data_IF_910581604125
#
_entry.id   IF_910581604125
#
_cell.length_a   1.000
_cell.length_b   1.000
_cell.length_c   1.000
_cell.angle_alpha   90.00
_cell.angle_beta   90.00
_cell.angle_gamma   90.00
#
_symmetry.space_group_name_H-M   'P 1'
#
loop_
_entity.id
_entity.type
_entity.pdbx_description
1 polymer ?
#
# COMPACT_ATOMS: atom_id res chain seq x y z
N UNK A 1 -22.80 -4.68 -13.58
CA UNK A 1 -22.16 -3.76 -12.79
C UNK A 1 -20.75 -3.33 -13.25
N UNK A 2 -20.64 -2.14 -14.55
CA UNK A 2 -19.29 -1.71 -14.03
C UNK A 2 -18.43 -1.13 -13.54
N UNK A 3 -17.86 -1.77 -12.06
CA UNK A 3 -17.54 -1.86 -11.11
C UNK A 3 -16.52 -0.41 -11.77
N UNK A 4 -16.41 0.30 -11.29
CA UNK A 4 -15.44 1.99 -11.02
C UNK A 4 -14.18 1.78 -11.06
N UNK A 5 -13.15 1.52 -11.30
CA UNK A 5 -12.17 0.95 -11.09
C UNK A 5 -10.85 1.71 -10.85
N UNK A 6 -11.09 3.16 -11.17
CA UNK A 6 -10.17 3.82 -10.99
C UNK A 6 -9.54 3.96 -11.81
N UNK A 7 -7.92 4.92 -12.22
CA UNK A 7 -7.08 4.60 -12.95
C UNK A 7 -6.11 3.48 -12.72
N UNK A 8 -5.89 2.85 -13.95
CA UNK A 8 -5.04 1.34 -14.16
C UNK A 8 -3.34 2.36 -13.68
N UNK A 9 -2.28 1.83 -13.12
CA UNK A 9 -1.59 1.72 -13.18
C UNK A 9 -0.61 2.39 -14.18
N UNK A 10 0.10 3.37 -13.95
CA UNK A 10 0.93 4.82 -14.97
C UNK A 10 1.51 3.67 -15.81
N UNK A 11 2.70 2.54 -15.17
CA UNK A 11 3.29 1.70 -16.16
C UNK A 11 2.83 0.88 -16.80
N UNK A 12 1.89 0.73 -17.41
CA UNK A 12 0.70 -0.22 -18.01
C UNK A 12 1.03 0.84 -19.55
N UNK A 13 1.01 2.14 -19.74
CA UNK A 13 0.66 3.10 -20.68
C UNK A 13 2.69 3.20 -21.43
N UNK A 14 3.50 2.74 -20.66
CA UNK A 14 4.91 2.86 -21.18
C UNK A 14 5.25 1.69 -22.78
N UNK A 15 6.05 2.45 -23.14
CA UNK A 15 6.33 1.22 -24.54
C UNK A 15 7.05 0.92 -24.10
N UNK A 16 7.21 -0.93 -24.91
CA UNK A 16 8.25 -1.73 -24.26
C UNK A 16 9.47 -1.57 -23.76
N UNK A 17 10.16 -0.63 -24.23
CA UNK A 17 11.54 0.05 -24.19
C UNK A 17 11.58 0.61 -23.00
N UNK A 18 10.80 1.35 -22.80
CA UNK A 18 10.67 2.22 -21.74
C UNK A 18 10.60 1.20 -20.27
N UNK A 19 9.66 0.16 -20.31
CA UNK A 19 9.03 -0.70 -19.06
C UNK A 19 10.53 -1.67 -18.92
N UNK A 20 11.24 -2.00 -20.00
CA UNK A 20 12.36 -2.96 -20.29
C UNK A 20 13.86 -1.93 -19.36
N UNK A 21 13.70 -0.48 -19.43
CA UNK A 21 14.56 0.03 -18.79
C UNK A 21 14.22 0.49 -17.82
N UNK A 22 12.95 0.71 -17.27
CA UNK A 22 12.50 0.85 -15.85
C UNK A 22 13.09 0.05 -14.65
N UNK A 23 13.31 0.83 -13.89
CA UNK A 23 14.04 -0.22 -12.33
C UNK A 23 12.87 0.01 -11.51
N UNK A 24 11.96 -1.09 -11.45
CA UNK A 24 10.76 -0.98 -10.42
C UNK A 24 11.09 -1.56 -9.27
N UNK A 25 10.86 -0.86 -7.99
CA UNK A 25 10.65 -1.27 -6.68
C UNK A 25 9.39 -1.51 -6.08
N UNK A 26 8.91 -2.58 -5.81
CA UNK A 26 7.64 -2.72 -5.18
C UNK A 26 7.81 -2.64 -3.72
N UNK A 27 7.22 -1.71 -2.59
CA UNK A 27 7.22 -2.09 -1.28
C UNK A 27 5.50 -2.56 -0.50
N UNK A 28 5.41 -3.53 -0.31
CA UNK A 28 3.74 -4.01 -0.13
C UNK A 28 4.15 -4.33 1.33
N UNK A 29 3.21 -3.86 2.25
CA UNK A 29 3.30 -3.51 3.62
C UNK A 29 1.83 -4.77 4.10
N UNK A 30 2.53 -5.56 4.67
CA UNK A 30 0.93 -6.53 5.24
C UNK A 30 0.32 -6.78 3.65
N UNK A 31 -0.70 -6.79 4.61
CA UNK A 31 -2.13 -7.10 3.20
C UNK A 31 -1.70 -6.24 1.43
N UNK A 32 -0.94 -5.34 1.74
CA UNK A 32 -0.61 -4.69 0.84
C UNK A 32 0.07 -5.90 -0.38
N UNK A 33 0.62 -6.81 -0.16
CA UNK A 33 1.15 -7.69 -0.43
C UNK A 33 0.32 -7.85 -2.10
N UNK A 34 -1.14 -8.57 -1.44
CA UNK A 34 -2.48 -8.79 -2.34
C UNK A 34 -2.93 -7.93 -3.90
N UNK A 35 -2.71 -6.76 -3.58
CA UNK A 35 -2.68 -5.55 -4.99
C UNK A 35 -1.90 -5.51 -5.31
N UNK A 36 -0.16 -5.82 -4.76
CA UNK A 36 1.09 -5.84 -5.39
C UNK A 36 1.33 -6.82 -6.18
N UNK A 37 0.77 -7.93 -5.92
CA UNK A 37 0.89 -9.24 -6.34
C UNK A 37 0.60 -9.03 -8.45
N UNK A 38 -0.78 -8.82 -8.47
CA UNK A 38 -0.71 -8.45 -10.25
C UNK A 38 -0.40 -7.63 -11.22
N UNK A 39 -0.11 -6.80 -10.38
CA UNK A 39 1.10 -5.60 -10.90
C UNK A 39 2.96 -6.44 -11.40
N UNK A 40 3.21 -7.03 -10.37
CA UNK A 40 4.45 -7.39 -10.61
C UNK A 40 3.86 -8.96 -11.44
N UNK A 41 3.20 -9.56 -11.34
CA UNK A 41 2.36 -10.64 -12.10
C UNK A 41 2.75 -9.76 -13.82
N UNK A 42 2.18 -9.32 -14.22
CA UNK A 42 2.05 -7.77 -15.48
C UNK A 42 3.41 -7.59 -15.52
N UNK A 43 4.19 -6.99 -14.81
CA UNK A 43 5.60 -6.45 -15.25
C UNK A 43 6.36 -7.98 -15.79
N UNK A 44 6.35 -9.26 -14.91
CA UNK A 44 6.85 -10.19 -15.35
C UNK A 44 6.41 -10.64 -16.61
N UNK A 45 5.58 -11.15 -16.76
CA UNK A 45 4.51 -11.32 -18.58
C UNK A 45 5.01 -10.63 -19.23
N UNK A 46 5.29 -9.56 -19.03
CA UNK A 46 6.37 -8.52 -20.16
C UNK A 46 7.94 -8.23 -20.20
N UNK A 47 8.33 -9.30 -19.32
CA UNK A 47 9.65 -9.54 -19.74
C UNK A 47 10.57 -8.81 -18.55
N UNK A 48 9.82 -7.99 -17.53
CA UNK A 48 9.77 -6.94 -16.63
C UNK A 48 10.46 -7.80 -14.82
N UNK A 49 11.86 -7.55 -14.79
CA UNK A 49 11.85 -8.40 -13.48
C UNK A 49 12.12 -7.58 -12.18
N UNK A 50 10.98 -6.93 -11.29
CA UNK A 50 11.33 -5.37 -10.22
C UNK A 50 11.93 -6.48 -9.17
N UNK A 51 12.34 -5.42 -8.12
CA UNK A 51 12.52 -5.73 -6.45
C UNK A 51 11.29 -5.56 -6.17
N UNK A 52 11.18 -6.47 -5.38
CA UNK A 52 9.98 -6.24 -4.35
C UNK A 52 10.30 -6.54 -2.98
N UNK A 53 9.93 -5.67 -1.92
CA UNK A 53 10.09 -5.22 -0.48
C UNK A 53 8.75 -5.94 0.24
N UNK A 54 9.05 -7.11 0.82
CA UNK A 54 7.29 -7.80 1.64
C UNK A 54 7.89 -7.04 3.14
N UNK A 55 7.10 -6.03 3.79
CA UNK A 55 7.15 -5.89 5.63
C UNK A 55 5.88 -6.54 6.03
N UNK A 56 6.40 -7.06 7.23
CA UNK A 56 5.06 -7.64 8.00
C UNK A 56 5.84 -7.77 9.48
N UNK A 57 5.06 -7.74 10.12
CA UNK A 57 5.49 -7.53 11.67
C UNK A 57 6.17 -8.54 12.50
N UNK A 58 6.27 -9.85 11.83
CA UNK A 58 6.21 -11.69 12.47
C UNK A 58 6.19 -12.53 10.72
N UNK A 59 7.08 -13.43 10.81
CA UNK A 59 7.35 -14.06 9.67
C UNK A 59 6.01 -14.81 9.34
N UNK A 60 5.05 -15.19 10.86
CA UNK A 60 3.81 -15.65 10.23
C UNK A 60 2.52 -15.25 9.56
N UNK A 61 2.75 -13.70 9.30
CA UNK A 61 2.75 -12.42 8.60
C UNK A 61 2.69 -11.89 7.51
N UNK A 62 3.51 -12.74 6.82
CA UNK A 62 4.18 -12.63 5.51
C UNK A 62 3.23 -13.05 4.57
N UNK A 63 3.17 -12.67 3.63
CA UNK A 63 1.73 -12.81 2.80
C UNK A 63 2.72 -12.85 0.64
N UNK A 64 2.37 -14.09 0.21
CA UNK A 64 2.52 -14.83 -1.07
C UNK A 64 4.15 -14.29 -1.51
N UNK A 65 4.84 -14.69 0.15
CA UNK A 65 6.32 -14.78 -1.12
C UNK A 65 6.64 -15.55 -1.66
N UNK A 66 6.62 -17.02 -1.86
CA UNK A 66 6.69 -17.73 -2.66
C UNK A 66 5.93 -17.39 -4.16
N UNK A 67 4.90 -16.85 -3.88
CA UNK A 67 4.45 -16.25 -5.22
C UNK A 67 4.98 -15.54 -6.26
N UNK A 68 5.69 -14.30 -5.02
CA UNK A 68 6.51 -13.23 -5.14
C UNK A 68 8.05 -13.95 -6.03
N UNK A 69 8.51 -15.28 -5.32
CA UNK A 69 9.67 -15.70 -5.94
C UNK A 69 9.54 -16.21 -7.32
N UNK A 70 8.51 -16.98 -7.34
CA UNK A 70 8.52 -17.49 -8.98
C UNK A 70 8.55 -16.10 -9.79
N UNK A 71 7.94 -14.80 -9.45
CA UNK A 71 7.94 -13.67 -10.74
C UNK A 71 9.34 -13.13 -10.34
N UNK A 72 9.88 -12.83 -9.72
CA UNK A 72 11.23 -12.54 -9.72
C UNK A 72 12.38 -12.86 -8.47
N UNK A 73 13.36 -12.86 -8.99
CA UNK A 73 14.20 -13.18 -8.21
C UNK A 73 15.10 -12.22 -6.75
N UNK A 74 14.18 -11.61 -7.20
CA UNK A 74 14.63 -9.97 -6.31
C UNK A 74 13.75 -9.58 -5.11
N UNK A 75 13.26 -10.73 -4.36
CA UNK A 75 12.27 -10.60 -3.16
C UNK A 75 13.25 -10.35 -1.91
N UNK A 76 12.79 -9.46 -0.98
CA UNK A 76 13.28 -8.79 0.09
C UNK A 76 12.43 -9.20 1.27
N UNK A 77 12.22 -9.66 2.38
CA UNK A 77 11.73 -9.87 3.01
C UNK A 77 12.10 -8.66 4.58
N UNK A 78 11.28 -7.93 5.22
CA UNK A 78 11.85 -7.20 6.37
C UNK A 78 10.45 -7.61 7.35
N UNK A 79 11.06 -8.09 8.57
CA UNK A 79 10.05 -8.22 9.83
C UNK A 79 10.34 -7.19 10.83
N UNK A 80 8.98 -6.82 11.78
CA UNK A 80 9.58 -5.79 12.89
C UNK A 80 10.31 -6.30 13.98
N UNK A 81 9.82 -8.02 14.08
CA UNK A 81 11.07 -8.71 15.09
C UNK A 81 11.58 -9.21 14.79
N UNK A 82 12.02 -9.50 13.53
CA UNK A 82 13.45 -9.86 12.76
C UNK A 82 13.20 -11.49 12.98
N UNK A 83 12.28 -12.06 12.71
CA UNK A 83 11.76 -13.68 12.93
C UNK A 83 12.08 -14.02 11.39
N UNK A 84 12.18 -13.26 10.19
CA UNK A 84 12.60 -13.53 8.84
C UNK A 84 13.26 -12.07 8.29
N UNK A 85 14.10 -12.58 7.72
CA UNK A 85 14.80 -11.72 6.30
C UNK A 85 15.66 -9.98 7.70
N UNK A 86 15.19 -9.38 6.91
CA UNK A 86 15.61 -8.52 7.49
C UNK A 86 14.79 -7.49 8.62
N UNK A 87 15.37 -7.76 9.94
CA UNK A 87 15.22 -7.17 11.34
C UNK A 87 14.70 -5.64 11.21
N UNK A 88 13.63 -4.87 10.81
CA UNK A 88 13.37 -3.68 11.24
C UNK A 88 12.30 -3.29 10.08
N UNK A 89 11.99 -1.99 9.89
CA UNK A 89 11.08 -0.88 8.42
C UNK A 89 11.24 -1.65 7.49
N UNK A 90 10.58 -1.61 6.49
CA UNK A 90 10.71 -1.63 4.98
C UNK A 90 11.61 -0.32 4.63
N UNK A 91 11.40 0.86 5.40
CA UNK A 91 12.25 2.14 4.74
C UNK A 91 13.63 1.99 5.47
N UNK A 92 14.26 1.21 5.90
CA UNK A 92 14.97 0.83 6.66
C UNK A 92 15.84 0.34 5.37
N UNK A 93 15.35 -1.34 5.13
CA UNK A 93 15.71 -2.14 3.87
C UNK A 93 15.92 -1.28 2.51
N UNK A 94 14.76 -0.46 2.02
CA UNK A 94 14.92 0.16 1.16
C UNK A 94 16.53 1.23 1.12
N UNK A 95 16.61 2.10 2.40
CA UNK A 95 17.55 2.55 2.35
C UNK A 95 18.79 2.10 2.29
N UNK A 96 19.00 1.19 2.62
CA UNK A 96 19.94 -0.43 2.60
C UNK A 96 20.25 -0.36 1.23
N UNK A 97 19.06 -1.19 0.62
CA UNK A 97 19.09 -1.31 -0.81
C UNK A 97 19.85 -0.10 -1.71
N UNK A 98 19.71 1.11 -1.53
CA UNK A 98 20.12 2.00 -2.10
C UNK A 98 21.73 2.39 -1.86
N UNK A 99 21.19 2.84 -0.62
CA UNK A 99 22.78 3.57 -0.08
C UNK A 99 24.29 2.86 0.38
N UNK A 100 23.90 1.60 0.77
CA UNK A 100 24.53 0.46 0.52
C UNK A 100 24.96 -0.60 -0.04
N UNK A 101 23.80 -0.87 -1.07
CA UNK A 101 23.85 -2.33 -2.18
C UNK A 101 24.10 -1.45 -3.37
N UNK A 102 24.07 -0.24 -3.13
CA UNK A 102 23.89 0.64 -4.60
C UNK A 102 23.00 0.04 -5.58
N UNK A 103 22.08 -0.16 -5.32
CA UNK A 103 20.50 -0.49 -5.94
C UNK A 103 20.36 1.26 -6.49
N UNK A 104 19.92 1.06 -7.66
CA UNK A 104 19.58 2.41 -8.25
C UNK A 104 17.68 2.03 -9.20
N UNK A 105 17.03 2.73 -8.49
CA UNK A 105 15.09 2.38 -8.68
C UNK A 105 14.46 3.96 -9.12
N UNK A 106 13.99 3.88 -10.83
CA UNK A 106 13.59 4.86 -11.45
C UNK A 106 12.06 5.17 -10.53
N UNK A 107 11.83 4.32 -10.50
CA UNK A 107 9.92 4.40 -10.07
C UNK A 107 9.97 3.06 -8.53
N UNK A 108 9.55 3.56 -7.33
CA UNK A 108 8.52 3.03 -6.07
C UNK A 108 7.57 2.98 -6.01
N UNK A 109 6.82 1.82 -6.01
CA UNK A 109 5.39 1.47 -6.07
C UNK A 109 4.99 0.98 -4.69
N UNK A 110 4.22 1.90 -3.85
CA UNK A 110 4.08 1.41 -2.28
C UNK A 110 2.48 1.31 -1.79
N UNK A 111 2.16 -0.08 -1.40
CA UNK A 111 1.12 -0.35 -0.89
C UNK A 111 0.97 -0.97 -0.06
N UNK A 112 0.20 -0.65 1.28
CA UNK A 112 0.22 -0.70 2.42
C UNK A 112 -0.39 -0.08 3.56
N UNK A 113 -0.52 0.03 5.13
CA UNK A 113 -0.77 0.80 5.98
C UNK A 113 0.10 2.37 5.75
N UNK A 114 -1.16 3.26 5.71
CA UNK A 114 -0.92 4.77 5.54
C UNK A 114 -0.06 5.37 5.82
N UNK A 115 0.53 4.79 6.88
CA UNK A 115 1.61 5.34 7.88
C UNK A 115 2.77 4.88 7.00
N UNK A 116 2.69 3.22 6.75
CA UNK A 116 4.08 2.60 5.68
C UNK A 116 4.18 4.15 4.18
N UNK A 117 3.37 4.02 4.16
CA UNK A 117 3.39 4.29 2.72
C UNK A 117 3.69 5.55 3.25
N UNK A 118 3.35 6.56 4.00
CA UNK A 118 3.89 8.26 4.32
C UNK A 118 5.23 8.13 4.55
N UNK A 119 5.81 7.28 5.37
CA UNK A 119 7.56 6.97 5.75
C UNK A 119 8.10 6.27 4.22
N UNK A 120 7.43 5.95 3.61
CA UNK A 120 8.40 5.48 2.41
C UNK A 120 8.13 6.62 1.34
N UNK A 121 7.29 7.20 1.39
CA UNK A 121 7.45 8.50 0.41
C UNK A 121 8.16 9.57 1.41
N UNK A 122 8.21 9.68 2.58
CA UNK A 122 9.66 10.48 3.06
C UNK A 122 10.84 10.17 2.43
N UNK A 123 11.21 8.55 2.70
CA UNK A 123 12.46 8.34 2.44
C UNK A 123 12.76 8.04 0.94
N UNK A 124 11.74 8.27 0.04
CA UNK A 124 12.33 8.13 -1.23
C UNK A 124 12.50 9.67 -1.81
N UNK A 125 12.03 10.68 -1.24
CA UNK A 125 11.80 12.06 -1.60
C UNK A 125 13.22 12.08 -1.23
N UNK A 126 13.38 11.98 0.22
CA UNK A 126 14.98 11.97 0.59
C UNK A 126 16.01 11.60 -0.45
N UNK A 127 15.60 10.12 -1.38
CA UNK A 127 16.54 9.67 -1.92
C UNK A 127 16.29 10.03 -3.48
N UNK A 128 15.45 11.10 -3.88
CA UNK A 128 14.91 11.71 -5.14
C UNK A 128 14.47 10.64 -6.05
N UNK A 129 13.52 9.68 -5.56
CA UNK A 129 12.91 8.50 -6.55
C UNK A 129 11.39 9.24 -6.59
N UNK A 130 11.21 9.29 -7.77
CA UNK A 130 9.71 9.03 -7.96
C UNK A 130 8.98 7.71 -7.45
N UNK A 131 7.73 8.19 -6.49
CA UNK A 131 7.23 6.99 -5.79
C UNK A 131 5.71 7.24 -6.31
N UNK A 132 4.92 6.20 -5.90
CA UNK A 132 3.50 6.38 -6.37
C UNK A 132 3.04 5.55 -5.59
N UNK A 133 2.03 5.67 -4.62
CA UNK A 133 1.21 5.38 -3.42
C UNK A 133 -0.18 4.82 -3.99
N UNK A 134 -0.54 3.60 -3.60
CA UNK A 134 -1.85 3.18 -3.77
C UNK A 134 -2.95 3.12 -2.20
N UNK A 135 -3.85 4.36 -2.55
CA UNK A 135 -4.30 5.10 -1.61
C UNK A 135 -5.57 4.09 -0.78
N UNK A 136 -5.28 3.47 0.82
CA UNK A 136 -6.86 2.60 0.75
C UNK A 136 -7.58 3.25 1.59
N UNK A 137 -8.08 4.85 1.28
CA UNK A 137 -8.60 5.28 1.81
C UNK A 137 -10.38 4.94 2.08
N UNK A 138 -11.40 5.31 2.66
CA UNK A 138 -12.61 4.86 2.81
C UNK A 138 -13.20 4.82 1.66
N UNK A 139 -14.02 3.79 0.81
CA UNK A 139 -14.78 4.07 -0.23
C UNK A 139 -16.15 3.44 -0.13
N UNK A 140 -16.51 4.14 -0.28
CA UNK A 140 -18.62 4.04 0.03
C UNK A 140 -19.35 3.53 -1.19
N UNK A 141 -19.39 4.80 -2.14
CA UNK A 141 -20.25 4.55 -3.43
C UNK A 141 -19.28 4.06 -4.68
N UNK A 142 -17.73 4.78 -4.97
CA UNK A 142 -16.61 4.31 -5.87
C UNK A 142 -16.96 5.03 -6.78
N UNK A 143 -18.30 6.02 -7.25
CA UNK A 143 -18.60 6.81 -8.58
C UNK A 143 -17.89 8.18 -8.26
N UNK A 144 -17.61 8.68 -6.62
CA UNK A 144 -16.58 10.44 -6.55
C UNK A 144 -17.99 10.69 -6.52
N UNK A 145 -19.15 10.61 -5.93
CA UNK A 145 -20.44 11.28 -5.86
C UNK A 145 -20.22 11.82 -4.56
N UNK A 146 -20.41 10.61 -3.25
CA UNK A 146 -20.24 10.41 -1.92
C UNK A 146 -18.75 11.63 -1.24
N UNK A 147 -17.89 11.97 -1.97
CA UNK A 147 -16.81 12.32 -0.92
C UNK A 147 -16.16 11.54 -0.28
N UNK A 148 -16.67 10.29 0.23
CA UNK A 148 -15.99 9.63 1.72
C UNK A 148 -14.13 9.53 0.94
N UNK A 149 -13.87 9.06 -0.24
CA UNK A 149 -12.69 8.61 -0.33
C UNK A 149 -11.66 9.89 -0.93
N UNK A 150 -12.35 11.30 -0.62
CA UNK A 150 -11.38 12.55 -1.05
C UNK A 150 -10.03 12.24 0.33
N UNK A 151 -8.86 13.44 -0.47
CA UNK A 151 -7.81 13.03 -0.04
C UNK A 151 -6.95 14.48 -1.10
N UNK A 152 -6.49 15.15 -0.07
CA UNK A 152 -5.62 16.03 -0.69
C UNK A 152 -4.53 15.65 -1.28
N UNK A 153 -4.36 15.60 -2.63
CA UNK A 153 -3.24 15.64 -3.32
C UNK A 153 -2.33 16.94 -4.29
N UNK A 154 -1.32 17.20 -4.25
CA UNK A 154 -0.62 18.54 -4.97
C UNK A 154 -1.20 19.84 -4.51
N UNK A 155 -2.02 20.27 -3.22
CA UNK A 155 -2.74 20.82 -2.86
C UNK A 155 -4.48 20.92 -3.32
N UNK A 156 -4.94 19.85 -4.20
CA UNK A 156 -6.30 19.85 -4.40
C UNK A 156 -7.18 18.57 -4.08
N UNK A 157 -7.44 19.06 -3.73
CA UNK A 157 -8.85 17.61 -3.31
C UNK A 157 -8.97 16.68 -4.71
N UNK A 158 -9.03 15.33 -4.41
CA UNK A 158 -9.12 14.38 -5.21
C UNK A 158 -10.12 13.17 -4.53
N UNK A 159 -10.85 12.54 -5.48
CA UNK A 159 -11.09 11.24 -4.72
C UNK A 159 -10.93 9.51 -5.71
N UNK A 160 -9.96 9.14 -4.67
CA UNK A 160 -9.15 7.81 -4.46
C UNK A 160 -10.17 6.81 -5.47
N UNK A 161 -11.54 6.60 -5.77
CA UNK A 161 -11.88 5.48 -6.03
C UNK A 161 -12.29 6.19 -7.99
N UNK A 162 -12.17 7.40 -8.26
CA UNK A 162 -12.58 7.63 -9.57
C UNK A 162 -11.19 8.48 -9.74
N UNK A 163 -10.20 8.97 -9.35
CA UNK A 163 -8.93 9.96 -9.80
C UNK A 163 -8.02 9.14 -9.67
N UNK A 164 -7.96 8.18 -8.72
CA UNK A 164 -6.61 6.78 -7.88
C UNK A 164 -7.07 5.59 -8.37
N UNK A 165 -6.76 4.51 -7.64
CA UNK A 165 -6.18 4.83 -5.88
C UNK A 165 -4.49 5.37 -6.02
N UNK A 166 -3.86 5.51 -7.16
CA UNK A 166 -2.42 5.77 -7.45
C UNK A 166 -2.78 6.95 -7.33
N UNK A 167 -1.12 7.62 -6.48
CA UNK A 167 -1.17 9.30 -6.59
C UNK A 167 0.69 9.01 -6.41
N UNK A 168 0.85 10.17 -6.89
CA UNK A 168 2.77 10.48 -6.41
C UNK A 168 2.46 10.64 -4.86
N UNK A 169 3.06 10.10 -4.56
CA UNK A 169 3.56 9.84 -2.67
C UNK A 169 3.57 11.05 -2.47
N UNK A 170 4.94 12.01 -3.27
CA UNK A 170 5.40 13.15 -2.88
C UNK A 170 4.83 14.64 -2.81
N UNK A 171 3.33 14.34 -2.99
CA UNK A 171 2.25 14.86 -3.23
C UNK A 171 0.98 15.17 -2.12
N UNK A 172 1.33 13.94 -1.91
CA UNK A 172 -0.23 13.44 -0.56
C UNK A 172 -0.12 13.98 0.62
N UNK A 173 -1.13 14.31 1.23
CA UNK A 173 -1.66 14.96 2.63
C UNK A 173 -1.43 13.55 3.21
N UNK A 174 -1.09 13.17 4.01
CA UNK A 174 -0.78 11.58 4.50
C UNK A 174 -1.72 12.07 5.86
N UNK A 175 -1.35 12.85 6.45
CA UNK A 175 -2.22 13.42 7.83
C UNK A 175 -3.49 13.72 7.91
N UNK A 176 -4.02 14.22 6.87
CA UNK A 176 -5.13 14.39 6.69
C UNK A 176 -6.14 12.87 6.17
N UNK A 177 -5.22 12.15 5.46
CA UNK A 177 -5.66 11.34 4.98
C UNK A 177 -5.86 9.77 6.47
N UNK A 178 -5.06 10.01 6.83
CA UNK A 178 -4.93 9.01 8.23
C UNK A 178 -6.16 9.72 9.32
N UNK A 179 -6.02 11.02 9.51
CA UNK A 179 -7.19 11.74 9.99
C UNK A 179 -8.85 11.25 9.58
N UNK A 180 -8.78 11.25 8.26
CA UNK A 180 -10.26 10.71 7.68
C UNK A 180 -10.00 9.15 8.08
N UNK A 181 -9.30 8.38 7.65
CA UNK A 181 -9.20 6.62 8.30
C UNK A 181 -9.80 6.67 9.28
N UNK A 182 -9.93 7.39 10.49
CA UNK A 182 -9.87 7.17 11.71
C UNK A 182 -11.19 7.92 12.17
N UNK A 183 -12.58 8.46 11.25
CA UNK A 183 -13.50 8.94 11.36
C UNK A 183 -14.52 8.26 12.19
N UNK A 184 -14.20 7.12 11.88
CA UNK A 184 -15.61 6.22 12.20
C UNK A 184 -15.10 4.99 13.47
N UNK A 185 -13.61 5.40 13.96
CA UNK A 185 -12.95 4.55 14.46
C UNK A 185 -13.97 4.16 15.97
N UNK A 186 -14.61 5.18 16.59
CA UNK A 186 -15.40 5.09 17.68
C UNK A 186 -16.65 4.22 17.47
N UNK A 187 -17.16 4.09 16.50
CA UNK A 187 -17.76 3.67 16.24
C UNK A 187 -17.89 2.49 15.76
N UNK A 188 -16.88 2.04 15.66
CA UNK A 188 -16.40 0.50 15.23
C UNK A 188 -15.78 -0.05 16.79
N UNK A 189 -15.81 0.85 17.30
CA UNK A 189 -15.37 0.15 18.93
C UNK A 189 -16.18 0.26 19.29
N UNK A 190 -17.45 0.95 19.39
CA UNK A 190 -18.54 0.31 20.26
C UNK A 190 -19.46 -0.65 19.79
N UNK A 191 -19.60 -1.07 18.30
CA UNK A 191 -20.24 -1.56 17.89
C UNK A 191 -19.51 -3.19 18.29
N UNK A 192 -17.75 -3.18 18.35
CA UNK A 192 -17.30 -4.85 18.57
C UNK A 192 -17.13 -4.53 20.29
N UNK A 193 -17.68 -3.95 21.10
CA UNK A 193 -17.77 -3.48 22.23
C UNK A 193 -19.65 -4.51 22.61
N UNK A 194 -20.29 -4.07 21.73
CA UNK A 194 -21.55 -4.48 21.60
C UNK A 194 -21.82 -6.28 21.07
N UNK A 195 -20.95 -6.39 20.49
CA UNK A 195 -21.00 -7.25 19.86
C UNK A 195 -20.02 -8.59 20.54
N UNK A 196 -19.22 -8.33 21.69
CA UNK A 196 -18.89 -9.03 22.17
C UNK A 196 -19.15 -9.33 23.63
N UNK A 197 -20.21 -7.99 23.96
CA UNK A 197 -21.19 -8.81 25.17
C UNK A 197 -22.00 -9.57 24.61
N UNK A 198 -22.66 -9.16 23.77
CA UNK A 198 -23.71 -10.07 23.00
C UNK A 198 -23.34 -11.86 22.98
N UNK A 199 -22.00 -12.09 22.18
CA UNK A 199 -20.96 -13.27 22.24
C UNK A 199 -20.78 -13.88 24.01
N UNK A 200 -20.92 -13.30 24.82
CA UNK A 200 -20.32 -13.17 26.17
C UNK A 200 -21.82 -13.65 27.02
N UNK A 201 -23.06 -13.65 26.51
CA UNK A 201 -24.16 -14.16 26.98
C UNK A 201 -24.86 -13.42 27.68
N UNK A 202 -24.61 -11.85 27.58
CA UNK A 202 -25.28 -10.85 28.80
C UNK A 202 -27.11 -10.92 27.26
N UNK A 203 -27.67 -11.19 28.55
CA UNK A 203 -29.38 -11.16 27.98
C UNK A 203 -29.57 -9.22 28.61
N UNK A 204 -29.34 -8.44 27.73
CA UNK A 204 -30.33 -7.13 27.66
C UNK A 204 -31.30 -6.93 28.25
N UNK A 205 -31.27 -6.79 29.62
CA UNK A 205 -32.79 -6.58 30.48
C UNK A 205 -32.95 -5.49 29.80
N UNK A 206 -33.74 -4.87 29.05
CA UNK A 206 -34.55 -4.24 28.67
C UNK A 206 -35.51 -4.29 28.93
N UNK A 207 -35.93 -3.88 30.08
CA UNK A 207 -37.47 -3.89 30.72
C UNK A 207 -38.50 -3.17 30.24
N UNK A 208 -39.42 -3.52 29.45
CA UNK A 208 -40.65 -3.43 28.78
C UNK A 208 -41.95 -3.17 30.25
#
# INVERSE_FOLDING_TARGET
MSACPGHPSEFIHYSPEKLASTKFLFVAGGLGAAPVYPQVKWLAEHGVRPDVIIGAKNESLVLLEDEFRALTPNVHIATDDGSKGYKGLVTNLLKELVAVQGRHFDLVVAIGPMIMMKFVALTTKELDIPTIVSLNTLMVDGTGMCGACRVTVGGKTRFACVEGPEFDAHQVDFDEAMRRQGMYRTIEERKRAIEAERAAGHKCNIGL
#
